data_IF_383356522401
#
_entry.id   IF_383356522401
#
_cell.length_a   1.000
_cell.length_b   1.000
_cell.length_c   1.000
_cell.angle_alpha   90.00
_cell.angle_beta   90.00
_cell.angle_gamma   90.00
#
_symmetry.space_group_name_H-M   'P 1'
#
loop_
_entity.id
_entity.type
_entity.pdbx_description
1 polymer ?
#
# COMPACT_ATOMS: atom_id res chain seq x y z
N UNK A 1 -22.97 5.48 -0.36
CA UNK A 1 -22.03 4.37 -0.70
C UNK A 1 -20.50 3.72 0.22
N UNK A 2 -20.02 5.62 -0.27
CA UNK A 2 -18.44 5.72 0.29
C UNK A 2 -18.42 5.79 2.09
N UNK A 3 -19.81 6.50 2.51
CA UNK A 3 -19.77 5.96 4.20
C UNK A 3 -20.20 4.66 4.77
N UNK A 4 -20.63 3.62 4.12
CA UNK A 4 -21.27 2.18 4.30
C UNK A 4 -20.13 1.33 3.94
N UNK A 5 -19.07 1.58 3.04
CA UNK A 5 -17.88 1.05 2.48
C UNK A 5 -17.30 1.22 3.03
N UNK A 6 -16.32 2.91 3.89
CA UNK A 6 -14.88 2.71 4.71
C UNK A 6 -15.77 2.70 5.75
N UNK A 7 -16.78 3.40 6.23
CA UNK A 7 -17.02 3.29 7.97
C UNK A 7 -17.28 1.93 8.22
N UNK A 8 -18.31 1.09 7.62
CA UNK A 8 -18.50 -0.69 7.63
C UNK A 8 -17.32 -1.20 7.57
N UNK A 9 -15.93 -0.82 6.79
CA UNK A 9 -14.79 -1.78 6.96
C UNK A 9 -13.85 -1.11 8.08
N UNK A 10 -14.17 -0.03 8.69
CA UNK A 10 -13.42 0.01 9.77
C UNK A 10 -14.01 -0.50 10.98
N UNK A 11 -15.15 -0.64 11.00
CA UNK A 11 -15.74 -1.10 12.39
C UNK A 11 -15.95 -2.84 12.47
N UNK A 12 -15.75 -3.28 11.01
CA UNK A 12 -15.62 -4.40 10.60
C UNK A 12 -14.36 -4.81 11.21
N UNK A 13 -13.11 -4.32 10.67
CA UNK A 13 -12.12 -4.69 11.00
C UNK A 13 -11.31 -4.32 12.27
N UNK A 14 -12.35 -3.81 13.25
CA UNK A 14 -12.11 -3.52 14.85
C UNK A 14 -12.73 -4.38 15.29
N UNK A 15 -14.49 -5.23 14.70
CA UNK A 15 -14.48 -6.55 15.55
C UNK A 15 -13.70 -7.85 15.33
N UNK A 16 -13.14 -7.78 13.87
CA UNK A 16 -12.20 -9.13 13.75
C UNK A 16 -10.79 -9.07 14.17
N UNK A 17 -10.32 -7.90 14.75
CA UNK A 17 -9.20 -7.72 14.92
C UNK A 17 -9.57 -7.94 16.95
N UNK A 18 -10.45 -7.67 17.09
CA UNK A 18 -10.94 -7.59 18.79
C UNK A 18 -11.12 -9.36 19.02
N UNK A 19 -11.44 -9.96 18.31
CA UNK A 19 -11.60 -11.39 18.15
C UNK A 19 -10.60 -12.18 17.86
N UNK A 20 -9.80 -11.80 16.62
CA UNK A 20 -8.28 -11.89 17.09
C UNK A 20 -7.63 -12.02 18.14
N UNK A 21 -7.17 -11.16 18.22
CA UNK A 21 -6.41 -10.59 19.63
C UNK A 21 -6.63 -11.65 20.90
N UNK A 22 -8.25 -11.58 21.04
CA UNK A 22 -8.48 -12.30 22.27
C UNK A 22 -8.19 -13.95 21.84
N UNK A 23 -8.34 -14.72 20.56
CA UNK A 23 -7.62 -15.58 20.32
C UNK A 23 -6.58 -15.83 20.21
N UNK A 24 -5.88 -15.27 20.03
CA UNK A 24 -4.21 -15.51 20.00
C UNK A 24 -3.44 -14.84 21.41
N UNK A 25 -3.99 -14.38 22.55
CA UNK A 25 -4.10 -13.92 23.79
C UNK A 25 -3.89 -15.83 24.55
N UNK A 26 -4.48 -16.13 23.56
CA UNK A 26 -4.63 -17.87 24.57
C UNK A 26 -3.85 -18.75 24.32
N UNK A 27 -3.27 -18.36 23.20
CA UNK A 27 -1.83 -19.28 22.77
C UNK A 27 -0.54 -18.70 22.73
N UNK A 28 0.18 -19.16 22.99
CA UNK A 28 2.11 -18.85 23.04
C UNK A 28 2.61 -19.62 21.97
N UNK A 29 1.94 -20.16 20.96
CA UNK A 29 2.56 -20.95 19.76
C UNK A 29 2.50 -19.96 18.61
N UNK A 30 3.85 -20.11 17.90
CA UNK A 30 4.02 -19.40 16.99
C UNK A 30 2.88 -19.91 15.35
N UNK A 31 2.99 -21.61 15.26
CA UNK A 31 2.45 -21.71 14.18
C UNK A 31 0.34 -21.38 14.44
N UNK A 32 0.07 -21.53 15.89
CA UNK A 32 -1.47 -21.30 15.94
C UNK A 32 -1.42 -19.94 15.78
N UNK A 33 -0.94 -19.04 16.24
CA UNK A 33 -0.92 -17.48 15.49
C UNK A 33 -0.82 -17.08 13.91
N UNK A 34 -0.54 -17.80 13.31
CA UNK A 34 -0.02 -17.90 12.00
C UNK A 34 -1.50 -18.33 11.41
N UNK A 35 -1.98 -19.82 11.70
CA UNK A 35 -3.45 -20.13 11.79
C UNK A 35 -4.33 -19.25 11.64
N UNK A 36 -4.50 -18.77 13.24
CA UNK A 36 -5.48 -17.35 13.53
C UNK A 36 -5.40 -16.65 12.61
N UNK A 37 -4.31 -15.80 12.45
CA UNK A 37 -4.05 -14.83 11.44
C UNK A 37 -4.91 -15.44 10.12
N UNK A 38 -4.10 -16.32 9.11
CA UNK A 38 -4.96 -16.47 8.30
C UNK A 38 -6.40 -16.94 8.16
N UNK A 39 -7.07 -17.43 9.23
CA UNK A 39 -8.34 -17.54 9.29
C UNK A 39 -8.98 -16.36 9.08
N UNK A 40 -8.49 -15.24 10.20
CA UNK A 40 -9.01 -13.97 10.26
C UNK A 40 -9.03 -13.38 8.77
N UNK A 41 -7.96 -13.74 8.19
CA UNK A 41 -8.47 -12.72 6.76
C UNK A 41 -9.37 -13.28 5.60
N UNK A 42 -9.05 -14.79 5.82
CA UNK A 42 -9.64 -16.07 4.71
C UNK A 42 -11.12 -15.63 5.40
N UNK A 43 -11.90 -15.54 7.06
CA UNK A 43 -12.95 -15.31 6.75
C UNK A 43 -13.58 -13.93 6.93
N UNK A 44 -12.77 -13.04 7.42
CA UNK A 44 -12.62 -11.97 7.04
C UNK A 44 -13.15 -11.10 5.73
N UNK A 45 -12.46 -11.73 4.66
CA UNK A 45 -12.82 -11.57 3.27
C UNK A 45 -14.05 -11.90 3.04
N UNK A 46 -14.27 -13.72 3.07
CA UNK A 46 -15.75 -14.01 2.83
C UNK A 46 -16.83 -12.70 3.60
N UNK A 47 -16.50 -12.47 4.82
CA UNK A 47 -17.58 -11.48 5.50
C UNK A 47 -18.15 -10.19 4.83
N UNK A 48 -16.98 -9.55 4.47
CA UNK A 48 -16.84 -8.45 3.30
C UNK A 48 -17.63 -8.42 2.28
N UNK A 49 -17.09 -9.47 1.36
CA UNK A 49 -18.27 -10.20 0.61
C UNK A 49 -19.90 -9.95 0.65
N UNK A 50 -20.55 -10.56 1.75
CA UNK A 50 -21.81 -10.30 2.43
C UNK A 50 -21.80 -9.11 2.46
N UNK A 51 -21.28 -8.03 2.84
CA UNK A 51 -22.11 -6.73 3.78
C UNK A 51 -21.09 -5.64 3.04
N UNK A 52 -20.96 -6.24 1.55
CA UNK A 52 -20.69 -5.07 0.60
C UNK A 52 -19.30 -3.64 1.30
N UNK A 53 -18.66 -4.20 2.46
CA UNK A 53 -17.47 -2.86 2.66
C UNK A 53 -16.21 -3.17 2.04
N UNK A 54 -15.21 -2.06 2.42
CA UNK A 54 -13.79 -2.21 1.53
C UNK A 54 -13.05 -3.11 1.98
N UNK A 55 -12.84 -4.58 1.31
CA UNK A 55 -11.91 -5.40 1.83
C UNK A 55 -10.40 -5.15 2.33
N UNK A 56 -9.98 -4.20 1.79
CA UNK A 56 -8.52 -3.87 1.85
C UNK A 56 -8.57 -2.83 3.08
N UNK A 57 -9.33 -2.03 3.51
CA UNK A 57 -9.17 -1.01 4.63
C UNK A 57 -9.52 -2.10 5.70
N UNK A 58 -10.73 -3.22 5.90
CA UNK A 58 -11.17 -4.14 6.70
C UNK A 58 -9.67 -4.61 7.10
N UNK A 59 -8.54 -5.59 6.26
CA UNK A 59 -7.63 -5.92 6.43
C UNK A 59 -6.62 -5.59 7.31
N UNK A 60 -6.25 -3.97 6.56
CA UNK A 60 -5.26 -3.11 7.17
C UNK A 60 -5.68 -2.46 8.18
N UNK A 61 -6.83 -2.32 8.65
CA UNK A 61 -7.21 -2.06 10.42
C UNK A 61 -7.64 -2.92 11.03
N UNK A 62 -7.72 -4.46 10.49
CA UNK A 62 -7.58 -5.29 11.55
C UNK A 62 -5.95 -5.65 11.63
N UNK A 63 -4.78 -6.17 10.43
CA UNK A 63 -3.23 -5.55 10.68
C UNK A 63 -2.92 -5.29 12.00
N UNK A 64 -3.28 -3.28 11.60
CA UNK A 64 -2.83 -2.72 12.47
C UNK A 64 -3.15 -3.02 13.90
N UNK A 65 -4.34 -2.97 14.22
CA UNK A 65 -4.14 -3.61 15.55
C UNK A 65 -4.04 -4.81 16.32
N UNK A 66 -3.73 -6.12 15.63
CA UNK A 66 -3.06 -7.43 15.82
C UNK A 66 -1.87 -6.85 15.76
N UNK A 67 -0.84 -6.49 14.99
CA UNK A 67 0.76 -5.72 14.86
C UNK A 67 0.68 -5.17 16.04
N UNK A 68 0.61 -4.04 16.78
CA UNK A 68 0.44 -3.52 17.85
C UNK A 68 0.97 -4.02 19.08
N UNK A 69 1.93 -3.98 19.28
CA UNK A 69 2.35 -4.90 20.90
C UNK A 69 1.39 -4.78 22.33
N UNK A 70 1.03 -3.97 22.34
CA UNK A 70 -0.54 -3.89 23.29
C UNK A 70 -1.16 -4.60 23.10
N UNK A 71 -1.60 -5.06 22.16
CA UNK A 71 -3.11 -6.05 21.57
C UNK A 71 -2.30 -7.69 22.11
N UNK A 72 -1.04 -7.97 21.77
CA UNK A 72 -0.67 -8.99 22.08
C UNK A 72 0.22 -9.41 23.09
N UNK A 73 -0.20 -8.78 24.40
CA UNK A 73 0.46 -8.86 25.62
C UNK A 73 0.45 -10.35 25.93
N UNK A 74 -0.50 -11.26 25.64
CA UNK A 74 -0.21 -12.36 26.26
C UNK A 74 0.45 -13.07 25.06
N UNK A 75 1.63 -12.92 24.64
CA UNK A 75 1.77 -13.88 23.51
C UNK A 75 3.61 -13.30 23.88
N UNK A 76 4.53 -14.84 23.46
CA UNK A 76 5.91 -14.36 24.25
C UNK A 76 6.98 -14.04 23.06
N UNK A 77 7.49 -13.16 22.93
CA UNK A 77 8.45 -12.78 21.66
C UNK A 77 8.97 -13.52 20.43
N UNK A 78 9.22 -15.00 20.48
CA UNK A 78 9.21 -15.85 19.77
C UNK A 78 7.99 -16.09 19.08
N UNK A 79 7.08 -16.43 19.43
CA UNK A 79 5.63 -16.78 19.22
C UNK A 79 5.68 -15.49 17.99
N UNK A 80 5.69 -14.45 18.35
CA UNK A 80 5.66 -12.87 17.72
C UNK A 80 6.66 -12.79 16.42
N UNK A 81 7.82 -13.08 16.74
CA UNK A 81 8.43 -13.49 15.64
C UNK A 81 8.04 -14.02 14.38
N UNK A 82 7.90 -15.60 15.29
CA UNK A 82 7.52 -16.08 14.09
C UNK A 82 6.23 -15.69 13.30
N UNK A 83 4.70 -15.17 13.82
CA UNK A 83 4.49 -14.82 13.32
C UNK A 83 4.59 -13.32 11.81
N UNK A 84 5.38 -12.74 12.71
CA UNK A 84 6.20 -11.75 11.46
C UNK A 84 6.73 -11.91 10.28
N UNK A 85 7.29 -12.86 10.71
CA UNK A 85 8.71 -13.61 9.49
C UNK A 85 7.74 -14.37 8.62
N UNK A 86 6.51 -15.12 9.04
CA UNK A 86 5.61 -15.83 8.18
C UNK A 86 5.19 -14.86 7.02
N UNK A 87 4.22 -13.35 7.46
CA UNK A 87 3.83 -12.57 7.08
C UNK A 87 4.75 -11.33 5.85
N UNK A 88 5.82 -11.78 6.41
CA UNK A 88 6.76 -11.26 5.99
C UNK A 88 7.54 -12.60 4.23
N UNK A 89 7.47 -13.24 4.49
CA UNK A 89 7.86 -14.27 3.12
C UNK A 89 6.42 -13.93 2.32
N UNK A 90 4.92 -14.04 2.84
CA UNK A 90 4.19 -14.01 2.10
C UNK A 90 4.25 -12.84 1.59
N UNK A 91 4.56 -11.88 2.08
CA UNK A 91 4.94 -10.49 1.06
C UNK A 91 5.52 -10.78 -0.26
N UNK A 92 7.04 -11.17 0.80
CA UNK A 92 8.09 -10.78 -0.17
C UNK A 92 7.79 -11.71 -1.55
N UNK A 93 6.94 -12.91 -1.46
CA UNK A 93 6.38 -13.82 -1.88
C UNK A 93 5.59 -13.42 -3.33
N UNK A 94 4.33 -13.00 -2.71
CA UNK A 94 3.37 -12.18 -3.33
C UNK A 94 3.71 -11.10 -4.39
N UNK A 95 4.77 -9.99 -3.50
CA UNK A 95 5.89 -9.00 -4.67
C UNK A 95 6.62 -9.66 -5.84
N UNK A 96 7.10 -10.76 -5.44
CA UNK A 96 7.79 -11.36 -6.61
C UNK A 96 6.61 -12.36 -7.86
N UNK A 97 5.47 -13.17 -7.03
CA UNK A 97 4.63 -13.09 -8.26
C UNK A 97 3.87 -11.70 -8.70
N UNK A 98 3.78 -11.10 -8.06
CA UNK A 98 3.18 -9.18 -8.67
C UNK A 98 4.11 -9.13 -9.80
N UNK A 99 5.47 -8.94 -9.72
CA UNK A 99 6.15 -8.25 -10.70
C UNK A 99 6.89 -9.67 -12.33
N UNK A 100 5.94 -10.77 -11.74
CA UNK A 100 6.36 -12.01 -12.94
C UNK A 100 4.99 -11.78 -13.52
N UNK A 101 3.61 -11.66 -13.01
CA UNK A 101 2.86 -11.56 -13.73
C UNK A 101 2.62 -9.95 -14.32
N UNK A 102 3.48 -9.19 -13.89
CA UNK A 102 3.52 -7.49 -14.23
C UNK A 102 4.52 -7.81 -15.74
N UNK A 103 5.78 -8.29 -15.57
CA UNK A 103 6.60 -8.57 -16.61
C UNK A 103 6.20 -9.45 -17.78
N UNK A 104 5.16 -10.60 -17.64
CA UNK A 104 4.39 -11.03 -18.66
C UNK A 104 3.84 -9.97 -19.20
N UNK A 105 2.36 -9.48 -18.70
CA UNK A 105 1.82 -8.24 -19.56
C UNK A 105 2.50 -7.25 -20.36
N UNK A 106 3.73 -7.28 -19.64
CA UNK A 106 4.43 -6.01 -20.84
C UNK A 106 4.73 -6.53 -22.38
N UNK A 107 5.19 -8.05 -22.48
CA UNK A 107 5.32 -8.85 -23.64
C UNK A 107 4.53 -8.58 -24.44
N UNK A 108 3.16 -8.41 -24.17
CA UNK A 108 2.12 -8.09 -25.20
C UNK A 108 1.47 -6.38 -25.13
N UNK A 109 2.16 -5.65 -24.91
CA UNK A 109 2.03 -4.20 -25.27
C UNK A 109 2.85 -3.74 -26.42
N UNK A 110 2.08 -2.73 -26.84
CA UNK A 110 2.14 -2.39 -27.86
C UNK A 110 2.29 -0.40 -27.52
N UNK A 111 4.25 -0.73 -27.78
CA UNK A 111 4.79 0.50 -27.89
C UNK A 111 4.72 1.35 -28.49
N UNK A 112 3.63 2.11 -28.47
CA UNK A 112 3.51 3.76 -29.54
C UNK A 112 3.87 4.38 -29.18
N UNK A 113 5.08 5.57 -29.30
CA UNK A 113 5.21 6.44 -29.11
C UNK A 113 4.28 7.97 -28.68
N UNK A 114 2.68 7.45 -29.14
CA UNK A 114 1.99 8.38 -28.39
C UNK A 114 1.69 7.88 -27.19
N UNK A 115 2.06 6.76 -26.50
CA UNK A 115 1.56 6.42 -25.54
C UNK A 115 2.66 6.41 -24.07
N UNK A 116 3.78 6.37 -24.93
CA UNK A 116 5.19 6.80 -23.96
C UNK A 116 4.75 8.52 -23.62
N UNK A 117 4.45 9.33 -24.75
CA UNK A 117 4.66 10.94 -24.02
C UNK A 117 3.70 11.15 -23.29
N UNK A 118 2.01 10.40 -23.58
CA UNK A 118 0.99 10.36 -22.48
C UNK A 118 1.31 10.01 -21.07
N UNK A 119 2.45 8.87 -21.05
CA UNK A 119 2.82 8.05 -19.65
C UNK A 119 3.87 8.85 -19.25
N UNK A 120 4.47 9.97 -19.73
CA UNK A 120 5.42 11.08 -19.32
C UNK A 120 4.50 12.24 -18.77
N UNK A 121 3.54 12.27 -19.53
CA UNK A 121 2.83 13.54 -19.04
C UNK A 121 2.00 13.16 -17.86
N UNK A 122 1.07 11.96 -17.57
CA UNK A 122 1.05 11.55 -16.73
C UNK A 122 1.62 11.23 -15.43
N UNK A 123 2.70 11.08 -15.36
CA UNK A 123 3.47 11.23 -14.50
C UNK A 123 4.09 12.15 -13.82
N UNK A 124 4.28 13.21 -15.29
CA UNK A 124 4.35 14.73 -14.76
C UNK A 124 3.19 15.51 -13.53
N UNK A 125 1.92 15.16 -13.99
CA UNK A 125 0.89 15.58 -13.93
C UNK A 125 0.34 14.83 -12.12
N UNK A 126 0.76 13.64 -12.34
CA UNK A 126 0.63 13.00 -11.10
C UNK A 126 1.91 13.29 -9.74
N UNK A 127 3.27 14.07 -10.49
CA UNK A 127 3.92 14.60 -9.41
C UNK A 127 3.21 16.00 -9.10
N UNK A 128 2.97 17.21 -9.74
CA UNK A 128 2.48 18.06 -9.54
C UNK A 128 1.32 17.87 -8.44
N UNK A 129 0.04 17.05 -8.66
CA UNK A 129 -1.17 16.79 -7.95
C UNK A 129 -0.54 16.18 -6.69
N UNK A 130 0.24 15.47 -6.44
CA UNK A 130 0.85 14.95 -5.37
C UNK A 130 1.57 16.44 -4.86
N UNK A 131 2.44 17.13 -5.52
CA UNK A 131 3.04 18.47 -4.41
C UNK A 131 2.29 19.57 -3.89
N UNK A 132 1.19 19.48 -4.78
CA UNK A 132 0.09 20.46 -3.92
C UNK A 132 -0.96 19.62 -2.95
N UNK A 133 -1.42 18.25 -2.94
CA UNK A 133 -2.21 17.43 -2.49
C UNK A 133 -1.29 17.63 -0.61
N UNK A 134 0.14 17.76 -0.98
CA UNK A 134 1.38 17.41 0.53
C UNK A 134 1.16 18.94 1.01
N UNK A 135 1.84 20.34 -0.12
CA UNK A 135 1.19 21.40 0.14
C UNK A 135 0.25 21.96 1.49
N UNK A 136 -1.04 21.43 0.50
CA UNK A 136 -2.24 21.61 1.09
C UNK A 136 -2.54 21.13 2.66
N UNK A 137 -2.28 19.74 2.39
CA UNK A 137 -2.07 18.84 3.81
C UNK A 137 -1.07 19.65 5.30
N UNK A 138 -0.10 20.19 4.50
CA UNK A 138 1.04 20.78 5.51
C UNK A 138 0.20 22.05 5.90
N UNK A 139 -0.12 22.83 5.45
CA UNK A 139 -1.05 24.11 5.19
C UNK A 139 -1.80 24.09 6.39
N UNK A 140 -2.41 23.33 6.11
CA UNK A 140 -3.73 22.58 7.33
C UNK A 140 -3.61 22.10 8.83
N UNK A 141 -2.05 21.81 8.86
CA UNK A 141 -1.47 21.28 9.92
C UNK A 141 -0.52 22.04 10.53
N UNK A 142 -0.38 22.27 11.83
CA UNK A 142 0.43 23.11 12.97
C UNK A 142 1.42 23.88 12.61
N UNK A 143 2.29 25.05 13.31
CA UNK A 143 2.62 25.62 12.63
C UNK A 143 4.16 25.39 13.17
N UNK A 144 4.45 24.05 14.00
CA UNK A 144 5.88 23.92 14.17
C UNK A 144 6.31 23.25 12.92
N UNK A 145 5.92 22.23 12.42
CA UNK A 145 6.25 21.48 10.81
C UNK A 145 6.93 22.96 10.05
N UNK A 146 6.32 24.04 9.74
CA UNK A 146 6.20 25.49 9.24
C UNK A 146 7.49 25.60 8.71
N UNK A 147 8.38 25.46 10.10
CA UNK A 147 10.34 26.03 10.00
C UNK A 147 10.95 24.78 9.02
N UNK A 148 10.35 23.50 8.36
CA UNK A 148 11.44 23.38 7.23
C UNK A 148 10.40 22.93 5.94
N UNK A 149 9.22 23.63 5.87
CA UNK A 149 8.23 23.40 5.01
C UNK A 149 8.41 23.13 3.60
N UNK A 150 9.36 24.26 2.94
CA UNK A 150 9.63 23.71 1.64
C UNK A 150 11.06 22.15 1.69
N UNK A 151 11.11 22.04 2.55
CA UNK A 151 12.13 21.30 2.34
C UNK A 151 11.29 19.46 2.98
N UNK A 152 10.65 20.14 4.03
CA UNK A 152 9.85 18.40 4.07
C UNK A 152 8.66 18.53 3.30
N UNK A 153 7.99 19.03 2.47
CA UNK A 153 6.85 19.30 1.34
C UNK A 153 7.53 18.36 0.32
N UNK A 154 8.61 18.76 -0.12
CA UNK A 154 9.96 18.21 -1.26
C UNK A 154 10.02 16.79 -1.12
N UNK A 155 10.56 16.24 -0.09
CA UNK A 155 11.21 15.09 0.86
C UNK A 155 9.85 14.07 0.61
N UNK A 156 8.26 14.54 1.09
CA UNK A 156 7.41 13.82 1.23
C UNK A 156 6.82 13.79 0.48
N UNK A 157 6.89 14.87 -1.02
CA UNK A 157 6.40 14.50 -2.54
C UNK A 157 7.63 13.65 -2.85
N UNK A 158 8.94 13.35 -3.32
CA UNK A 158 9.53 12.64 -3.41
C UNK A 158 9.51 11.37 -2.69
N UNK A 159 8.94 10.96 -1.64
CA UNK A 159 8.70 9.72 -1.40
C UNK A 159 7.91 8.87 -1.45
N UNK A 160 7.23 9.28 -2.28
CA UNK A 160 5.87 8.61 -2.89
C UNK A 160 6.16 8.06 -3.79
N UNK A 161 6.90 7.11 -4.24
CA UNK A 161 7.38 6.00 -5.15
C UNK A 161 5.87 5.52 -5.07
N UNK A 162 5.73 5.35 -6.53
CA UNK A 162 4.24 4.47 -7.25
C UNK A 162 4.90 3.10 -7.15
N UNK A 163 4.38 2.53 -6.48
CA UNK A 163 4.45 0.97 -6.45
C UNK A 163 3.79 -0.11 -7.01
N UNK A 164 3.84 -1.46 -6.80
CA UNK A 164 2.81 -2.60 -7.35
C UNK A 164 1.74 -2.48 -7.61
N UNK A 165 0.99 -1.91 -6.46
CA UNK A 165 -0.32 -1.56 -6.54
C UNK A 165 -1.05 -1.28 -7.24
N UNK A 166 -0.45 -0.01 -7.88
CA UNK A 166 -0.84 0.96 -9.08
C UNK A 166 -0.75 0.28 -10.17
N UNK A 167 0.07 -0.97 -10.78
CA UNK A 167 -0.24 -1.83 -11.72
C UNK A 167 -0.73 -2.77 -11.55
N UNK A 168 -1.36 -3.41 -10.19
CA UNK A 168 -2.62 -4.60 -10.39
C UNK A 168 -3.96 -3.67 -9.99
N UNK A 169 -4.38 -2.51 -10.22
CA UNK A 169 -5.15 -1.92 -9.90
C UNK A 169 -5.54 -1.76 -11.84
N UNK A 170 -4.82 -1.33 -12.23
CA UNK A 170 -4.79 -0.96 -14.05
C UNK A 170 -5.21 -2.80 -14.47
N UNK A 171 -4.50 -3.62 -13.78
CA UNK A 171 -5.18 -5.53 -14.50
C UNK A 171 -5.79 -5.63 -13.74
N UNK A 172 -6.48 -5.12 -13.00
CA UNK A 172 -8.27 -5.47 -12.04
C UNK A 172 -9.28 -4.89 -13.12
N UNK A 173 -8.86 -3.55 -14.05
CA UNK A 173 -9.80 -3.72 -14.89
C UNK A 173 -10.37 -4.78 -15.81
N UNK A 174 -11.49 -5.01 -16.03
CA UNK A 174 -11.99 -5.98 -17.16
C UNK A 174 -11.47 -6.34 -18.54
N UNK A 175 -11.38 -7.38 -19.20
CA UNK A 175 -10.17 -6.87 -20.37
C UNK A 175 -10.98 -6.92 -21.49
N UNK A 176 -12.49 -6.70 -21.74
CA UNK A 176 -13.20 -6.00 -22.68
C UNK A 176 -13.42 -5.08 -22.22
N UNK A 177 -13.07 -3.71 -21.40
CA UNK A 177 -13.15 -2.71 -21.23
C UNK A 177 -11.40 -2.39 -21.30
N UNK A 178 -10.99 -3.25 -21.21
CA UNK A 178 -9.25 -2.81 -20.97
C UNK A 178 -8.63 -2.13 -22.45
N UNK A 179 -9.16 -1.39 -22.25
CA UNK A 179 -8.50 -0.31 -23.42
C UNK A 179 -6.63 -0.80 -23.29
N UNK A 180 -6.26 -1.18 -23.88
CA UNK A 180 -5.07 -2.04 -24.01
C UNK A 180 -3.77 -0.60 -23.73
N UNK A 181 -3.93 0.57 -24.00
CA UNK A 181 -3.49 1.55 -23.96
C UNK A 181 -3.32 2.63 -22.69
N UNK A 182 -4.22 2.55 -22.13
CA UNK A 182 -4.01 2.72 -20.53
C UNK A 182 -3.36 1.82 -19.32
N UNK A 183 -2.91 0.85 -20.16
CA UNK A 183 -2.34 0.31 -19.05
C UNK A 183 -0.75 0.35 -19.40
N UNK A 184 -0.72 0.69 -20.85
CA UNK A 184 0.61 1.25 -21.57
C UNK A 184 1.04 2.59 -20.71
N UNK A 185 0.09 3.35 -20.48
CA UNK A 185 0.64 5.03 -20.07
C UNK A 185 0.70 4.43 -18.63
N UNK A 186 -0.40 3.51 -18.02
CA UNK A 186 -0.25 3.67 -16.61
C UNK A 186 1.13 2.88 -15.86
N UNK A 187 1.54 2.09 -17.08
CA UNK A 187 2.56 1.11 -16.65
C UNK A 187 4.09 2.08 -16.84
N UNK A 188 3.76 2.80 -17.80
CA UNK A 188 5.12 3.94 -18.15
C UNK A 188 5.22 4.75 -16.94
N UNK A 189 4.45 5.49 -16.72
CA UNK A 189 4.50 6.40 -15.42
C UNK A 189 4.68 5.81 -14.20
N UNK A 190 4.88 4.34 -13.54
CA UNK A 190 5.21 4.10 -12.44
C UNK A 190 6.66 3.28 -13.09
N UNK A 191 7.05 2.88 -14.04
CA UNK A 191 8.15 3.10 -14.40
C UNK A 191 9.16 4.34 -14.09
N UNK A 192 8.99 5.20 -14.55
CA UNK A 192 9.24 6.58 -14.33
C UNK A 192 9.18 6.81 -12.81
N UNK A 193 8.53 6.11 -12.20
CA UNK A 193 8.48 6.87 -10.64
C UNK A 193 9.08 5.35 -9.87
N UNK A 194 9.58 4.71 -10.30
CA UNK A 194 10.48 3.71 -9.92
C UNK A 194 11.66 3.66 -10.01
N UNK A 195 12.14 4.25 -11.64
CA UNK A 195 13.46 4.51 -11.96
C UNK A 195 13.95 6.44 -11.54
N UNK A 196 13.23 6.96 -11.86
CA UNK A 196 13.47 8.75 -11.46
C UNK A 196 13.05 8.87 -9.77
N UNK A 197 12.42 8.35 -9.43
CA UNK A 197 12.07 8.91 -7.92
C UNK A 197 12.64 8.15 -7.08
N UNK A 198 12.90 7.07 -7.31
CA UNK A 198 13.34 5.74 -6.81
C UNK A 198 15.10 6.08 -6.17
N UNK A 199 15.58 5.91 -7.44
CA UNK A 199 16.95 6.62 -7.60
C UNK A 199 17.13 7.51 -7.18
N UNK A 200 16.54 8.95 -7.39
CA UNK A 200 16.84 10.01 -7.03
C UNK A 200 16.62 10.09 -5.61
N UNK A 201 15.51 9.67 -4.99
CA UNK A 201 15.18 9.97 -3.53
C UNK A 201 16.49 10.15 -2.39
N UNK A 202 17.42 9.37 -2.52
CA UNK A 202 18.69 9.19 -1.38
C UNK A 202 18.80 10.68 -1.65
N UNK A 203 19.42 10.84 -2.89
CA UNK A 203 19.86 12.21 -3.20
C UNK A 203 19.32 13.80 -3.01
N UNK A 204 17.94 13.26 -2.96
CA UNK A 204 16.89 14.16 -2.74
C UNK A 204 17.09 14.81 -1.02
N UNK A 205 16.83 13.24 -0.24
CA UNK A 205 16.85 13.36 1.10
C UNK A 205 18.22 14.00 1.76
N UNK A 206 19.32 13.52 0.97
CA UNK A 206 20.69 13.73 1.42
C UNK A 206 20.82 15.75 1.32
N UNK A 207 20.66 15.96 0.10
CA UNK A 207 20.43 17.48 -0.08
C UNK A 207 19.38 18.25 0.57
N UNK A 208 18.08 17.60 1.28
CA UNK A 208 17.21 18.11 2.29
C UNK A 208 17.78 18.44 3.68
N UNK A 209 18.76 17.49 4.12
CA UNK A 209 19.15 17.20 5.83
C UNK A 209 20.78 17.12 5.96
N UNK A 210 21.17 16.68 4.93
CA UNK A 210 22.86 16.19 5.49
C UNK A 210 23.15 18.06 5.23
N UNK A 211 23.32 18.92 4.50
CA UNK A 211 23.55 20.23 4.99
C UNK A 211 23.85 21.08 5.67
N UNK A 212 23.39 20.22 7.04
CA UNK A 212 23.75 21.01 8.67
C UNK A 212 24.22 19.99 9.40
#
# INVERSE_FOLDING_TARGET
>A
MLFREGFGGIVLGLLLSWIGVRLMNKSDDGNTLIIISLALVSFGSWLVTKIDVSEPLTMVITGIVIGNSRAQQGVSIESKRTLTNFWIIIDELLNAFLFVLVGIEVLEMNFSGKYIIAGIIIFLISLIARYISVTISMLLTEMSIKKNFCKNNLVITWAGLRGGVSIVLALSIPVEHRILHIFSIIYIAVLLSIFIQGISFRKVLEKAYVEE
#
